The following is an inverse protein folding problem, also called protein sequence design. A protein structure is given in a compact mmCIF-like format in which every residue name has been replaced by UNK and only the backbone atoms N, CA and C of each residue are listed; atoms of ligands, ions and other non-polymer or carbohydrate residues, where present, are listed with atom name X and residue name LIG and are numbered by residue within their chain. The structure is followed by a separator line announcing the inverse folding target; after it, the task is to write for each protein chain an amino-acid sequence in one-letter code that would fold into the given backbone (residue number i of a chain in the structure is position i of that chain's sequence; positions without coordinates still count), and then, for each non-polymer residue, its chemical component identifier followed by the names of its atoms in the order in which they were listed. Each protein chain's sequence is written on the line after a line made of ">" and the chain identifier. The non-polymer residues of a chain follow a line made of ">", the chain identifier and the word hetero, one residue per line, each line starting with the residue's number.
data_IF_930320361177
#
_entry.id   IF_930320361177
#
_cell.length_a   1.000
_cell.length_b   1.000
_cell.length_c   1.000
_cell.angle_alpha   90.00
_cell.angle_beta   90.00
_cell.angle_gamma   90.00
#
_symmetry.space_group_name_H-M   'P 1'
#
loop_
_entity.id
_entity.type
_entity.pdbx_description
1 polymer ?
#
# COMPACT_ATOMS: atom_id res chain seq x y z
N UNK A 1 -18.85 -74.10 -12.84
CA UNK A 1 -19.05 -74.34 -11.39
C UNK A 1 -17.77 -72.89 -11.20
N UNK A 2 -18.82 -72.15 -9.78
CA UNK A 2 -18.80 -71.01 -9.89
C UNK A 2 -17.66 -70.10 -8.99
N UNK A 3 -16.90 -69.23 -9.59
CA UNK A 3 -16.19 -68.51 -8.66
C UNK A 3 -16.44 -66.88 -9.00
N UNK A 4 -17.26 -66.01 -8.05
CA UNK A 4 -17.32 -64.62 -8.01
C UNK A 4 -15.97 -63.70 -7.82
N UNK A 5 -15.83 -62.74 -7.79
CA UNK A 5 -15.51 -61.98 -7.58
C UNK A 5 -15.69 -60.22 -7.73
N UNK A 6 -16.10 -59.65 -7.47
CA UNK A 6 -16.65 -58.35 -7.46
C UNK A 6 -15.64 -57.06 -7.68
N UNK A 7 -16.13 -56.31 -8.10
CA UNK A 7 -15.02 -55.09 -9.21
C UNK A 7 -14.26 -54.27 -7.34
N UNK A 8 -12.77 -53.71 -8.02
CA UNK A 8 -12.16 -53.46 -7.81
C UNK A 8 -11.40 -51.74 -8.61
N UNK A 9 -12.65 -50.93 -8.46
CA UNK A 9 -11.77 -49.58 -9.36
C UNK A 9 -10.75 -49.53 -9.50
N UNK A 10 -10.15 -49.16 -10.71
CA UNK A 10 -8.89 -48.50 -11.39
C UNK A 10 -9.53 -47.14 -11.44
N UNK A 11 -9.54 -46.40 -10.94
CA UNK A 11 -9.26 -44.87 -11.29
C UNK A 11 -8.12 -44.75 -10.60
N UNK A 12 -6.95 -44.34 -11.41
CA UNK A 12 -6.04 -43.28 -10.97
C UNK A 12 -5.95 -43.07 -12.34
N UNK A 13 -6.94 -41.88 -12.59
CA UNK A 13 -7.04 -40.95 -13.61
C UNK A 13 -5.88 -39.63 -12.74
N UNK A 14 -4.95 -39.74 -13.34
CA UNK A 14 -4.19 -38.50 -12.75
C UNK A 14 -4.80 -37.29 -13.29
N UNK A 15 -5.54 -36.48 -12.36
CA UNK A 15 -5.63 -35.18 -12.63
C UNK A 15 -4.83 -33.96 -12.33
N UNK A 16 -3.98 -33.96 -13.34
CA UNK A 16 -3.04 -32.49 -13.71
C UNK A 16 -4.47 -31.87 -13.86
N UNK A 17 -4.77 -30.76 -12.55
CA UNK A 17 -5.73 -29.83 -12.65
C UNK A 17 -4.66 -28.21 -12.81
N UNK A 18 -4.21 -28.40 -13.77
CA UNK A 18 -3.83 -26.61 -14.11
C UNK A 18 -3.09 -25.57 -13.50
N UNK A 19 -1.85 -25.43 -13.51
CA UNK A 19 -1.44 -24.78 -13.28
C UNK A 19 -2.46 -23.59 -14.54
N UNK A 20 -3.53 -23.24 -13.91
CA UNK A 20 -4.11 -21.46 -14.10
C UNK A 20 -3.15 -20.85 -13.26
N UNK A 21 -2.15 -20.16 -13.57
CA UNK A 21 -1.58 -19.28 -12.74
C UNK A 21 -2.05 -18.02 -13.06
N UNK A 22 -3.45 -17.83 -11.70
CA UNK A 22 -3.75 -16.95 -11.94
C UNK A 22 -2.94 -16.12 -10.94
N UNK A 23 -2.78 -14.75 -11.98
CA UNK A 23 -2.24 -13.15 -11.80
C UNK A 23 -2.81 -13.09 -10.88
N UNK A 24 -2.74 -12.94 -9.12
CA UNK A 24 -2.22 -12.82 -8.27
C UNK A 24 -2.24 -11.34 -7.92
N UNK A 25 -2.84 -10.03 -8.77
CA UNK A 25 -1.98 -9.15 -7.80
C UNK A 25 -3.60 -9.14 -6.41
N UNK A 26 -3.07 -9.29 -5.07
CA UNK A 26 -3.25 -9.59 -4.22
C UNK A 26 -3.63 -8.31 -3.73
N UNK A 27 -4.50 -7.34 -4.49
CA UNK A 27 -5.74 -6.44 -3.54
C UNK A 27 -6.33 -6.95 -2.58
N UNK A 28 -6.34 -6.68 -1.65
CA UNK A 28 -6.39 -5.39 -0.64
C UNK A 28 -4.82 -5.44 0.30
N UNK A 29 -4.33 -6.13 0.24
CA UNK A 29 -2.79 -6.28 0.72
C UNK A 29 -1.69 -5.25 0.28
N UNK A 30 -0.73 -4.80 1.43
CA UNK A 30 0.20 -4.14 0.74
C UNK A 30 1.68 -4.95 0.41
N UNK A 31 1.62 -6.12 1.25
CA UNK A 31 2.34 -7.24 0.48
C UNK A 31 2.14 -7.76 -0.54
N UNK A 32 3.38 -7.46 -1.36
CA UNK A 32 2.93 -8.23 -3.07
C UNK A 32 3.35 -9.29 -2.90
N UNK A 33 2.93 -9.96 -3.98
CA UNK A 33 3.54 -11.78 -4.31
C UNK A 33 4.24 -11.83 -5.56
N UNK A 34 5.00 -12.66 -5.69
CA UNK A 34 5.97 -13.14 -7.07
C UNK A 34 4.90 -13.48 -8.52
N UNK A 35 3.94 -13.25 -7.98
CA UNK A 35 2.93 -14.44 -9.38
C UNK A 35 3.20 -12.96 -10.49
N UNK A 36 3.49 -13.42 -12.07
CA UNK A 36 3.12 -12.20 -12.84
C UNK A 36 2.28 -13.19 -13.91
N UNK A 37 1.98 -12.06 -14.38
CA UNK A 37 0.27 -12.15 -15.88
C UNK A 37 1.06 -13.51 -16.71
N UNK A 38 2.41 -13.34 -16.66
CA UNK A 38 2.49 -14.80 -18.27
C UNK A 38 2.90 -14.19 -19.38
N UNK A 39 3.79 -14.26 -20.25
CA UNK A 39 4.24 -13.84 -21.79
C UNK A 39 2.80 -13.14 -22.33
N UNK A 40 2.71 -12.41 -22.64
CA UNK A 40 2.00 -11.72 -23.57
C UNK A 40 0.60 -11.24 -23.08
N UNK A 41 0.27 -11.66 -21.90
CA UNK A 41 -0.74 -11.39 -20.74
C UNK A 41 -0.99 -9.80 -20.57
N UNK A 42 -2.27 -9.30 -19.96
CA UNK A 42 -2.31 -8.20 -19.72
C UNK A 42 -3.48 -8.00 -18.43
N UNK A 43 -3.28 -7.27 -17.27
CA UNK A 43 -4.17 -7.14 -16.25
C UNK A 43 -4.35 -5.36 -16.09
N UNK A 44 -5.86 -5.37 -15.80
CA UNK A 44 -5.90 -3.60 -15.48
C UNK A 44 -6.60 -4.11 -13.77
N UNK A 45 -5.97 -3.60 -13.40
CA UNK A 45 -6.38 -2.75 -11.87
C UNK A 45 -6.59 -1.63 -11.79
N UNK A 46 -7.60 -1.88 -10.77
CA UNK A 46 -8.81 -0.55 -10.54
C UNK A 46 -9.22 -0.50 -9.33
N UNK A 47 -8.06 0.72 -8.35
CA UNK A 47 -8.34 0.87 -6.70
C UNK A 47 -8.61 1.72 -6.44
N UNK A 48 -9.51 1.81 -5.40
CA UNK A 48 -9.96 3.34 -4.22
C UNK A 48 -9.53 2.95 -2.94
N UNK A 49 -8.95 3.50 -2.40
CA UNK A 49 -8.89 3.78 -0.52
C UNK A 49 -9.64 4.84 0.29
N UNK A 50 -10.32 4.71 0.85
CA UNK A 50 -10.54 5.86 1.40
C UNK A 50 -9.61 5.83 3.30
N UNK A 51 -8.86 6.88 3.21
CA UNK A 51 -8.40 6.52 4.65
C UNK A 51 -8.59 8.03 5.67
N UNK A 52 -8.85 7.95 6.81
CA UNK A 52 -9.45 9.12 7.58
C UNK A 52 -8.64 8.99 8.52
N UNK A 53 -8.01 10.51 8.97
CA UNK A 53 -6.62 10.70 9.76
C UNK A 53 -7.41 11.61 10.74
N UNK A 54 -6.98 11.03 12.05
CA UNK A 54 -7.52 11.84 13.44
C UNK A 54 -6.26 12.34 14.11
N UNK A 55 -6.54 13.39 14.32
CA UNK A 55 -5.50 14.55 14.63
C UNK A 55 -6.31 15.42 15.27
N UNK A 56 -4.96 16.42 16.67
CA UNK A 56 -5.78 16.88 17.87
C UNK A 56 -6.48 18.10 16.96
N UNK A 57 -6.55 18.93 16.03
CA UNK A 57 -6.94 19.64 15.17
C UNK A 57 -8.33 19.32 14.60
N UNK A 58 -8.74 18.17 14.38
CA UNK A 58 -9.70 17.39 13.64
C UNK A 58 -9.74 16.10 13.02
N UNK A 59 -10.70 15.64 11.88
CA UNK A 59 -10.22 14.86 11.43
C UNK A 59 -10.12 15.12 10.09
N UNK A 60 -9.20 14.92 9.05
CA UNK A 60 -8.70 14.86 7.99
C UNK A 60 -9.18 13.32 6.97
N UNK A 61 -9.46 13.56 6.23
CA UNK A 61 -9.29 12.71 5.42
C UNK A 61 -8.95 13.02 3.80
N UNK A 62 -8.50 11.42 3.14
CA UNK A 62 -7.99 11.18 1.73
C UNK A 62 -8.60 10.02 1.05
N UNK A 63 -9.39 10.02 -0.01
CA UNK A 63 -9.62 9.38 -1.26
C UNK A 63 -8.65 9.15 -2.17
N UNK A 64 -7.70 7.89 -2.58
CA UNK A 64 -6.94 7.71 -3.11
C UNK A 64 -7.15 6.63 -4.39
N UNK A 65 -7.60 7.22 -5.75
CA UNK A 65 -7.65 6.24 -6.56
C UNK A 65 -7.12 5.70 -7.51
N UNK A 66 -7.15 4.79 -7.83
CA UNK A 66 -5.87 4.55 -9.12
C UNK A 66 -6.07 3.20 -10.35
N UNK A 67 -5.95 3.13 -11.29
CA UNK A 67 -5.98 2.40 -12.13
C UNK A 67 -3.95 2.04 -12.37
N UNK A 68 -4.02 0.84 -12.55
CA UNK A 68 -2.87 0.09 -12.91
C UNK A 68 -2.92 -0.67 -13.91
N UNK A 69 -2.39 -0.67 -14.92
CA UNK A 69 -1.82 -1.01 -15.92
C UNK A 69 -0.63 -1.95 -16.20
N UNK A 70 -0.83 -3.86 -16.46
CA UNK A 70 0.40 -4.44 -16.37
C UNK A 70 0.30 -5.47 -17.49
N UNK A 71 1.45 -5.64 -17.89
CA UNK A 71 1.49 -6.48 -19.42
C UNK A 71 2.63 -7.38 -18.64
N UNK A 72 2.83 -8.90 -19.03
CA UNK A 72 3.58 -9.40 -19.09
C UNK A 72 4.86 -9.59 -20.53
N UNK A 73 5.68 -8.93 -20.40
CA UNK A 73 6.95 -9.11 -21.21
C UNK A 73 7.38 -10.64 -21.64
N UNK A 74 7.70 -11.29 -20.36
CA UNK A 74 8.14 -12.87 -20.59
C UNK A 74 7.15 -13.47 -19.71
N UNK A 75 7.40 -14.82 -19.39
CA UNK A 75 6.65 -15.86 -18.33
C UNK A 75 7.01 -15.43 -16.83
N UNK A 76 8.44 -14.41 -16.30
CA UNK A 76 8.76 -14.29 -15.24
C UNK A 76 8.94 -12.82 -15.44
N UNK A 77 8.51 -12.19 -16.14
CA UNK A 77 8.61 -10.96 -16.25
C UNK A 77 7.14 -9.43 -16.57
N UNK A 78 6.73 -9.16 -15.78
CA UNK A 78 5.93 -8.07 -15.58
C UNK A 78 6.45 -6.79 -15.66
N UNK A 79 5.64 -5.78 -16.42
CA UNK A 79 6.36 -4.32 -16.49
C UNK A 79 4.63 -3.31 -16.26
N UNK A 80 4.70 -2.53 -15.44
CA UNK A 80 3.45 -2.01 -14.99
C UNK A 80 3.30 -0.09 -15.05
N UNK A 81 2.08 0.42 -15.31
CA UNK A 81 1.90 1.52 -15.65
C UNK A 81 1.06 2.04 -14.44
N UNK A 82 0.79 3.02 -13.32
CA UNK A 82 0.30 2.99 -12.36
C UNK A 82 0.10 4.43 -12.50
N UNK A 83 -1.59 5.31 -12.82
CA UNK A 83 -1.43 6.37 -12.44
C UNK A 83 -2.56 6.86 -11.53
N UNK A 84 -2.22 7.31 -10.57
CA UNK A 84 -3.30 7.47 -9.32
C UNK A 84 -3.81 9.08 -9.24
N UNK A 85 -4.84 9.43 -8.87
CA UNK A 85 -5.86 10.61 -8.54
C UNK A 85 -6.08 10.49 -7.11
N UNK A 86 -5.92 11.64 -6.70
CA UNK A 86 -6.09 11.92 -5.30
C UNK A 86 -6.66 13.32 -4.91
N UNK A 87 -7.72 13.12 -3.75
CA UNK A 87 -8.60 13.81 -3.31
C UNK A 87 -8.39 13.81 -1.84
N UNK A 88 -8.44 14.96 -1.44
CA UNK A 88 -7.85 15.12 0.33
C UNK A 88 -8.42 16.09 0.30
N UNK A 89 -8.73 16.11 2.08
CA UNK A 89 -8.86 17.02 3.09
C UNK A 89 -8.45 17.33 4.10
N UNK A 90 -7.20 18.12 4.76
CA UNK A 90 -7.26 17.97 6.03
C UNK A 90 -7.63 19.20 6.88
N UNK A 91 -8.26 18.43 8.21
CA UNK A 91 -8.56 18.84 9.32
C UNK A 91 -8.68 20.75 9.24
N UNK A 92 -10.21 21.21 8.67
CA UNK A 92 -10.38 22.43 8.71
C UNK A 92 -10.03 23.10 7.40
N UNK A 93 -9.81 22.90 6.22
CA UNK A 93 -8.56 22.88 5.09
C UNK A 93 -9.91 23.33 4.00
N UNK A 94 -9.30 23.23 3.01
CA UNK A 94 -10.17 22.93 1.97
C UNK A 94 -9.97 21.71 1.20
N UNK A 95 -10.45 21.13 0.35
CA UNK A 95 -10.26 20.07 -0.40
C UNK A 95 -9.15 20.35 -1.37
N UNK A 96 -8.34 19.45 -1.74
CA UNK A 96 -7.19 19.42 -2.84
C UNK A 96 -7.76 18.06 -3.73
N UNK A 97 -7.39 17.86 -4.86
CA UNK A 97 -7.78 17.19 -6.11
C UNK A 97 -7.21 16.91 -7.18
N UNK A 98 -6.53 16.07 -7.31
CA UNK A 98 -6.45 16.00 -9.35
C UNK A 98 -5.14 14.80 -9.34
N UNK A 99 -4.34 14.65 -10.42
CA UNK A 99 -3.32 13.68 -10.33
C UNK A 99 -2.21 13.60 -9.83
N UNK A 100 -2.17 12.23 -9.45
CA UNK A 100 -0.49 12.19 -8.44
C UNK A 100 0.26 11.78 -9.86
N UNK A 101 1.63 11.67 -8.66
CA UNK A 101 3.16 11.17 -9.24
C UNK A 101 2.71 9.63 -9.96
N UNK A 102 2.47 9.48 -11.46
CA UNK A 102 2.60 8.10 -12.32
C UNK A 102 3.97 7.22 -11.40
N UNK A 103 3.66 6.45 -11.23
CA UNK A 103 4.49 5.10 -11.49
C UNK A 103 4.55 3.96 -12.82
N UNK A 104 5.94 3.73 -13.02
CA UNK A 104 6.56 2.62 -13.94
C UNK A 104 6.72 1.61 -12.98
N UNK A 105 6.41 0.69 -13.07
CA UNK A 105 7.16 -0.53 -12.15
C UNK A 105 7.23 -1.68 -12.84
N UNK A 106 9.20 -2.31 -12.74
CA UNK A 106 8.32 -4.31 -12.97
C UNK A 106 8.35 -4.71 -11.94
N UNK A 107 8.48 -6.32 -12.15
CA UNK A 107 7.99 -7.41 -11.24
C UNK A 107 8.91 -8.88 -11.84
N UNK A 108 9.70 -9.07 -11.38
CA UNK A 108 10.71 -10.20 -12.03
C UNK A 108 10.82 -10.86 -11.01
N UNK A 109 10.27 -12.21 -11.40
CA UNK A 109 9.92 -13.27 -10.97
C UNK A 109 11.74 -14.28 -11.26
N UNK A 110 12.45 -14.30 -9.64
CA UNK A 110 14.02 -14.79 -9.93
C UNK A 110 14.16 -15.87 -10.09
N UNK A 111 13.48 -17.04 -8.86
CA UNK A 111 13.81 -17.84 -8.43
C UNK A 111 12.49 -18.48 -7.99
N UNK A 112 12.31 -19.82 -8.58
CA UNK A 112 10.86 -20.96 -8.28
C UNK A 112 11.29 -22.09 -8.05
N UNK A 113 10.68 -22.56 -6.92
CA UNK A 113 10.56 -24.03 -6.80
C UNK A 113 9.48 -24.51 -6.69
N UNK A 114 8.33 -24.91 -7.97
CA UNK A 114 6.82 -25.40 -8.00
C UNK A 114 7.28 -26.50 -6.74
N UNK A 115 8.06 -27.76 -6.51
CA UNK A 115 8.09 -28.99 -6.24
C UNK A 115 7.84 -27.99 -4.90
N UNK A 116 8.88 -27.44 -3.80
CA UNK A 116 8.67 -26.37 -2.64
C UNK A 116 7.77 -25.58 -2.37
N UNK A 117 7.07 -24.94 -3.45
CA UNK A 117 5.47 -24.09 -3.54
C UNK A 117 6.71 -22.75 -3.41
N UNK A 118 7.37 -22.61 -3.51
CA UNK A 118 8.54 -21.17 -2.82
C UNK A 118 8.85 -20.22 -4.12
N UNK A 119 8.80 -19.01 -4.14
CA UNK A 119 9.35 -18.03 -5.46
C UNK A 119 9.77 -16.68 -4.44
N UNK A 120 11.13 -16.19 -5.33
CA UNK A 120 11.59 -14.70 -5.26
C UNK A 120 11.34 -13.67 -6.43
N UNK A 121 11.31 -12.94 -6.00
CA UNK A 121 10.77 -11.75 -7.20
C UNK A 121 11.53 -10.36 -6.82
N UNK A 122 12.30 -9.42 -7.78
CA UNK A 122 12.50 -8.28 -7.60
C UNK A 122 11.85 -7.36 -8.07
N UNK A 123 11.19 -6.11 -7.48
CA UNK A 123 10.21 -5.32 -7.77
C UNK A 123 11.15 -3.67 -8.18
N UNK A 124 11.73 -3.44 -9.08
CA UNK A 124 12.16 -2.04 -9.52
C UNK A 124 11.35 -1.45 -9.66
N UNK A 125 10.64 0.07 -8.88
CA UNK A 125 9.89 1.41 -9.22
C UNK A 125 10.53 2.31 -9.35
N UNK A 126 10.17 3.48 -10.52
CA UNK A 126 10.05 4.60 -10.99
C UNK A 126 8.89 5.47 -10.57
N UNK A 127 8.94 6.26 -9.70
CA UNK A 127 8.03 7.36 -9.50
C UNK A 127 8.02 8.69 -10.25
N UNK A 128 7.35 9.18 -11.19
CA UNK A 128 7.86 10.43 -12.46
C UNK A 128 6.60 11.78 -11.36
N UNK A 129 7.37 13.00 -11.52
CA UNK A 129 6.95 13.86 -11.43
C UNK A 129 5.55 14.51 -11.55
N UNK A 130 4.82 13.85 -12.24
CA UNK A 130 3.64 14.27 -13.12
C UNK A 130 2.77 14.91 -12.53
N UNK A 131 2.62 15.02 -11.06
CA UNK A 131 1.95 15.42 -10.29
C UNK A 131 2.16 16.41 -9.43
N UNK A 132 0.84 17.90 -9.61
CA UNK A 132 1.65 18.95 -9.12
C UNK A 132 2.13 19.26 -7.46
N UNK A 133 3.64 20.03 -7.22
CA UNK A 133 3.95 19.56 -6.45
C UNK A 133 3.53 21.01 -5.41
N UNK A 134 3.22 21.87 -6.22
CA UNK A 134 2.88 23.11 -5.77
C UNK A 134 1.24 22.76 -5.12
N UNK A 135 0.02 22.10 -5.55
CA UNK A 135 -0.83 22.01 -4.74
C UNK A 135 -0.62 20.69 -3.96
N UNK A 136 1.05 20.15 -4.00
CA UNK A 136 0.85 18.57 -2.99
C UNK A 136 -0.14 17.30 -3.55
N UNK A 137 0.32 17.54 -4.81
CA UNK A 137 -0.34 16.12 -5.61
C UNK A 137 0.60 15.39 -6.18
N UNK A 138 1.95 15.77 -5.55
CA UNK A 138 2.98 15.07 -6.07
C UNK A 138 4.63 15.63 -5.54
N UNK A 139 5.70 14.51 -5.75
CA UNK A 139 7.39 15.25 -5.12
C UNK A 139 7.96 16.09 -5.36
N UNK A 140 7.71 16.35 -6.95
CA UNK A 140 8.15 17.35 -7.63
C UNK A 140 9.76 17.05 -8.23
N UNK A 141 9.94 15.55 -7.77
CA UNK A 141 11.11 14.91 -8.52
C UNK A 141 11.03 13.31 -8.41
N UNK A 142 11.41 13.22 -9.61
CA UNK A 142 11.62 11.45 -9.51
C UNK A 142 11.90 10.81 -8.63
N UNK A 143 11.44 9.29 -8.11
CA UNK A 143 11.94 8.96 -7.20
C UNK A 143 12.27 7.11 -7.17
N UNK A 144 12.96 6.39 -6.96
CA UNK A 144 13.17 5.23 -7.40
C UNK A 144 13.07 4.18 -5.99
N UNK A 145 12.55 3.24 -6.69
CA UNK A 145 12.45 1.81 -5.18
C UNK A 145 12.95 0.61 -5.64
N UNK A 146 13.37 -0.14 -4.69
CA UNK A 146 13.58 -1.57 -5.30
C UNK A 146 13.42 -2.49 -4.30
N UNK A 147 12.03 -3.30 -4.46
CA UNK A 147 11.81 -4.61 -3.20
C UNK A 147 12.02 -6.07 -3.41
N UNK A 148 12.81 -6.62 -2.66
CA UNK A 148 13.03 -8.16 -2.92
C UNK A 148 11.03 -8.71 -2.13
N UNK A 149 10.53 -9.21 -2.69
CA UNK A 149 9.51 -10.18 -2.51
C UNK A 149 9.20 -11.99 -2.60
N UNK A 150 8.56 -12.70 -1.79
CA UNK A 150 8.65 -13.73 -1.46
C UNK A 150 7.50 -14.48 -1.15
N UNK A 151 7.43 -15.64 -1.78
CA UNK A 151 5.90 -16.12 -1.98
C UNK A 151 6.02 -17.59 -1.22
N UNK A 152 5.51 -18.08 -0.35
CA UNK A 152 5.17 -19.49 -0.08
C UNK A 152 4.17 -19.78 -0.26
N UNK A 153 4.00 -21.36 -0.67
CA UNK A 153 2.32 -21.72 -0.76
C UNK A 153 2.12 -22.90 -0.17
N UNK A 154 1.28 -23.68 0.75
CA UNK A 154 1.32 -25.06 1.28
C UNK A 154 -0.07 -25.14 1.67
N UNK A 155 -1.01 -25.74 0.36
CA UNK A 155 -2.23 -26.49 0.82
C UNK A 155 -3.19 -25.00 0.39
N UNK A 156 -4.24 -25.05 1.03
CA UNK A 156 -4.36 -23.46 1.14
C UNK A 156 -4.36 -22.29 1.67
N UNK A 157 -2.99 -22.47 2.03
CA UNK A 157 -2.59 -21.18 2.90
C UNK A 157 -1.25 -20.32 1.86
N UNK A 158 -1.27 -19.13 1.41
CA UNK A 158 -0.21 -18.58 0.92
C UNK A 158 0.11 -17.43 2.17
N UNK A 159 1.54 -17.42 2.20
CA UNK A 159 2.32 -17.11 2.78
C UNK A 159 3.52 -15.86 2.30
N UNK A 160 2.99 -14.60 2.32
CA UNK A 160 4.12 -13.15 1.75
C UNK A 160 4.91 -12.42 2.57
N UNK A 161 5.85 -12.49 2.26
CA UNK A 161 6.91 -11.55 2.79
C UNK A 161 7.79 -10.39 1.82
N UNK A 162 8.17 -9.07 2.06
CA UNK A 162 8.12 -8.18 1.51
C UNK A 162 9.59 -7.48 1.92
N UNK A 163 10.49 -7.26 1.66
CA UNK A 163 11.80 -5.89 2.20
C UNK A 163 12.18 -5.02 1.01
N UNK A 164 12.38 -3.63 1.88
CA UNK A 164 12.85 -3.30 -0.09
C UNK A 164 13.22 -1.89 0.93
N UNK A 165 13.88 -0.77 -0.21
CA UNK A 165 14.13 0.51 0.25
C UNK A 165 13.99 1.23 -0.80
N UNK A 166 13.40 2.85 -0.37
CA UNK A 166 13.23 3.88 -1.57
C UNK A 166 14.34 5.11 -1.42
N UNK A 167 15.07 5.50 -2.49
CA UNK A 167 15.41 6.50 -2.87
C UNK A 167 14.11 7.92 -3.48
N UNK A 168 13.91 8.40 -1.92
CA UNK A 168 12.86 9.64 -2.11
C UNK A 168 13.79 11.15 -2.28
N UNK A 169 14.14 11.17 -3.59
CA UNK A 169 14.97 12.39 -4.03
C UNK A 169 13.48 13.12 -4.02
N UNK A 170 13.42 14.54 -2.87
CA UNK A 170 12.11 14.95 -2.89
C UNK A 170 12.64 16.70 -2.83
N UNK A 171 11.73 17.62 -3.15
CA UNK A 171 11.97 18.98 -2.09
C UNK A 171 11.18 19.75 -1.60
N UNK A 172 10.88 18.72 -0.72
CA UNK A 172 9.83 19.09 0.64
C UNK A 172 11.38 18.82 1.71
N UNK A 173 12.18 18.38 1.85
CA UNK A 173 13.24 18.47 3.06
C UNK A 173 13.17 17.08 3.90
N UNK A 174 11.67 15.76 3.09
CA UNK A 174 12.21 14.63 4.03
C UNK A 174 13.19 14.26 4.19
N UNK A 175 13.21 12.55 4.55
CA UNK A 175 14.14 11.81 4.38
C UNK A 175 14.33 11.15 3.01
N UNK A 176 15.51 11.34 2.85
CA UNK A 176 15.78 11.17 1.30
C UNK A 176 15.59 9.04 0.96
N UNK A 177 16.33 8.54 2.44
CA UNK A 177 16.08 6.83 1.89
C UNK A 177 15.28 6.26 3.07
N UNK A 178 14.75 5.84 2.80
CA UNK A 178 13.34 4.91 3.40
C UNK A 178 13.97 3.42 3.06
N UNK A 179 13.16 2.96 4.64
CA UNK A 179 13.08 0.84 4.53
C UNK A 179 11.26 0.57 4.65
N UNK A 180 11.14 0.01 3.82
CA UNK A 180 9.95 -0.95 4.53
C UNK A 180 9.86 -2.39 4.27
N UNK A 181 9.04 -2.93 5.26
CA UNK A 181 9.00 -4.70 5.49
C UNK A 181 7.50 -4.99 5.69
N UNK A 182 7.08 -5.83 5.16
CA UNK A 182 5.63 -6.37 5.53
C UNK A 182 5.40 -7.79 5.09
N UNK A 183 4.53 -8.51 5.90
CA UNK A 183 4.26 -9.73 5.54
C UNK A 183 2.72 -9.81 5.63
N UNK A 184 2.26 -10.92 5.03
CA UNK A 184 0.67 -11.35 4.88
C UNK A 184 0.54 -12.75 4.46
N UNK A 185 -0.53 -13.11 4.88
CA UNK A 185 -1.04 -14.71 4.72
C UNK A 185 -2.47 -14.53 4.21
N UNK A 186 -2.50 -15.30 3.21
CA UNK A 186 -3.78 -15.88 2.32
C UNK A 186 -4.44 -17.28 2.94
N UNK A 187 -5.51 -17.36 3.20
CA UNK A 187 -6.01 -18.72 2.94
C UNK A 187 -7.30 -18.42 2.12
N UNK A 188 -7.37 -19.69 1.29
CA UNK A 188 -8.28 -19.80 0.06
C UNK A 188 -9.18 -20.67 1.38
N UNK A 189 -10.10 -19.82 1.39
CA UNK A 189 -11.33 -20.59 2.53
C UNK A 189 -12.45 -21.30 1.87
N UNK A 190 -12.74 -20.85 0.27
CA UNK A 190 -13.45 -21.37 -0.99
C UNK A 190 -12.58 -21.38 -2.19
N UNK A 191 -13.16 -22.09 -3.35
CA UNK A 191 -13.09 -21.87 -4.34
C UNK A 191 -12.93 -20.12 -4.93
N UNK A 192 -13.71 -19.54 -4.47
CA UNK A 192 -14.57 -18.56 -4.78
C UNK A 192 -14.14 -17.54 -3.99
N UNK A 193 -13.40 -17.43 -2.35
CA UNK A 193 -12.96 -16.59 -1.40
C UNK A 193 -12.09 -16.61 -0.99
N UNK A 194 -11.07 -15.75 -0.49
CA UNK A 194 -9.82 -16.04 -0.15
C UNK A 194 -10.21 -15.17 1.30
N UNK A 195 -9.85 -15.08 2.13
CA UNK A 195 -9.48 -13.92 3.58
C UNK A 195 -7.88 -13.65 3.51
N UNK A 196 -7.47 -12.75 3.65
CA UNK A 196 -6.29 -12.42 3.92
C UNK A 196 -5.99 -11.75 5.13
N UNK A 197 -4.77 -11.21 5.70
CA UNK A 197 -4.48 -10.16 6.77
C UNK A 197 -2.69 -10.19 6.77
N UNK A 198 -2.72 -9.22 6.64
CA UNK A 198 -1.60 -8.36 6.53
C UNK A 198 -0.88 -7.56 7.84
N UNK A 199 0.28 -7.33 7.53
CA UNK A 199 1.15 -6.63 8.86
C UNK A 199 2.17 -5.97 8.41
N UNK A 200 2.83 -4.83 8.10
CA UNK A 200 4.09 -4.25 8.08
C UNK A 200 4.33 -2.67 8.97
N UNK A 201 5.75 -2.82 8.63
CA UNK A 201 5.91 -1.68 9.46
C UNK A 201 7.64 -0.75 8.28
N UNK A 202 7.21 0.66 8.05
CA UNK A 202 7.89 1.33 6.90
C UNK A 202 8.96 2.60 7.95
N UNK A 203 9.94 3.08 7.19
CA UNK A 203 10.72 4.62 8.08
C UNK A 203 9.75 5.48 7.51
N UNK A 204 9.20 5.99 8.38
CA UNK A 204 8.60 7.32 8.32
C UNK A 204 9.60 8.46 7.94
N UNK A 205 8.73 8.59 6.69
CA UNK A 205 9.22 9.87 6.40
C UNK A 205 9.38 11.57 6.48
N UNK A 206 8.13 11.69 7.44
CA UNK A 206 8.94 12.68 8.05
C UNK A 206 10.54 12.24 9.16
N UNK A 207 10.68 13.73 9.59
CA UNK A 207 11.94 13.62 10.20
C UNK A 207 11.58 13.48 12.01
N UNK A 208 10.54 13.51 12.27
CA UNK A 208 9.65 13.56 13.32
C UNK A 208 9.17 12.44 14.14
N UNK A 209 8.63 11.69 12.83
CA UNK A 209 8.31 9.80 13.11
C UNK A 209 9.60 9.64 13.06
N UNK A 210 9.30 8.12 13.63
CA UNK A 210 10.50 7.12 13.46
C UNK A 210 10.15 6.05 12.64
N UNK A 211 9.45 5.28 12.46
CA UNK A 211 8.54 4.55 12.20
C UNK A 211 6.62 4.88 11.88
N UNK A 212 6.47 3.60 10.69
CA UNK A 212 5.10 3.73 10.63
C UNK A 212 4.81 2.02 10.23
N UNK A 213 3.49 2.21 11.34
CA UNK A 213 3.23 0.41 11.50
C UNK A 213 1.88 0.49 10.61
N UNK A 214 1.48 -0.71 10.23
CA UNK A 214 0.12 -1.15 10.21
C UNK A 214 -0.61 -2.43 10.10
N UNK A 215 -1.97 -3.24 10.15
CA UNK A 215 -2.55 -4.22 10.01
C UNK A 215 -3.68 -4.03 9.13
N UNK A 216 -3.96 -4.35 8.46
CA UNK A 216 -5.15 -5.23 7.04
C UNK A 216 -5.52 -6.25 7.64
N UNK A 217 -6.88 -6.29 7.11
CA UNK A 217 -7.81 -7.40 7.16
C UNK A 217 -8.84 -7.33 5.68
N UNK A 218 -8.97 -8.54 4.93
CA UNK A 218 -9.37 -8.27 3.72
C UNK A 218 -10.12 -9.46 3.12
N UNK A 219 -10.90 -9.48 2.03
CA UNK A 219 -11.24 -10.63 1.42
C UNK A 219 -11.34 -10.50 0.00
N UNK A 220 -11.32 -11.51 -0.76
CA UNK A 220 -11.18 -11.43 -2.57
C UNK A 220 -11.79 -12.44 -2.45
N UNK A 221 -12.92 -11.35 -3.71
CA UNK A 221 -13.69 -12.34 -4.09
C UNK A 221 -13.69 -13.09 -6.04
N UNK A 222 -13.16 -14.21 -6.10
CA UNK A 222 -13.02 -14.65 -7.35
C UNK A 222 -14.46 -15.22 -8.26
N UNK A 223 -14.76 -13.78 -8.52
CA UNK A 223 -16.08 -13.89 -9.37
C UNK A 223 -15.98 -14.57 -11.03
N UNK A 224 -14.53 -14.98 -11.11
CA UNK A 224 -14.42 -15.34 -12.29
C UNK A 224 -12.96 -15.84 -12.51
N UNK A 225 -12.54 -16.07 -13.59
CA UNK A 225 -11.17 -17.01 -13.60
C UNK A 225 -9.98 -15.68 -14.11
N UNK A 226 -10.71 -14.64 -14.70
CA UNK A 226 -10.15 -13.30 -15.13
C UNK A 226 -10.62 -12.14 -14.39
N UNK A 227 -11.50 -12.39 -13.18
CA UNK A 227 -12.11 -11.11 -12.34
C UNK A 227 -12.58 -11.37 -10.86
N UNK A 228 -11.16 -10.75 -9.86
CA UNK A 228 -11.13 -10.68 -8.80
C UNK A 228 -11.78 -9.05 -8.23
N UNK A 229 -12.66 -9.41 -7.23
CA UNK A 229 -13.17 -8.19 -6.82
C UNK A 229 -12.87 -8.31 -5.25
N UNK A 230 -12.08 -7.45 -4.78
CA UNK A 230 -11.67 -7.32 -2.96
C UNK A 230 -12.32 -6.02 -2.15
N UNK A 231 -11.94 -6.28 -1.22
CA UNK A 231 -12.07 -5.38 0.07
C UNK A 231 -11.51 -5.49 1.16
N UNK A 232 -10.71 -4.57 1.96
CA UNK A 232 -9.97 -4.62 3.06
C UNK A 232 -10.15 -3.27 3.98
N UNK A 233 -9.90 -3.81 5.10
CA UNK A 233 -9.72 -2.58 6.18
C UNK A 233 -8.70 -2.75 6.83
N UNK A 234 -7.43 -1.37 7.20
CA UNK A 234 -6.85 -1.42 7.25
C UNK A 234 -6.34 -0.11 8.35
N UNK A 235 -5.78 -0.80 9.62
CA UNK A 235 -5.54 0.52 10.68
C UNK A 235 -4.21 0.41 10.56
N UNK A 236 -3.55 2.07 11.12
CA UNK A 236 -1.85 2.04 11.59
C UNK A 236 -1.97 1.60 13.46
N UNK A 237 -1.02 1.53 13.67
CA UNK A 237 -0.32 0.56 14.55
C UNK A 237 0.29 1.43 15.47
N UNK A 238 0.50 1.67 17.14
CA UNK A 238 1.14 2.25 17.57
C UNK A 238 0.80 3.67 17.65
N UNK A 239 1.15 4.78 19.40
CA UNK A 239 0.41 5.39 19.06
C UNK A 239 0.59 6.94 18.95
N UNK A 240 -0.30 8.01 18.45
CA UNK A 240 0.31 9.39 18.83
C UNK A 240 0.36 9.85 19.86
N UNK A 241 2.23 10.30 20.16
CA UNK A 241 2.06 11.14 21.44
C UNK A 241 4.06 11.62 20.57
N UNK A 242 3.99 12.80 19.83
CA UNK A 242 5.55 13.54 19.77
C UNK A 242 4.77 14.73 19.69
N UNK A 243 5.32 15.73 21.22
CA UNK A 243 4.93 17.13 21.09
C UNK A 243 5.99 17.92 20.54
N UNK A 244 6.31 18.58 19.46
CA UNK A 244 7.52 19.51 19.83
C UNK A 244 7.03 20.61 20.40
N UNK A 245 8.77 21.08 20.44
CA UNK A 245 8.90 22.21 21.32
C UNK A 245 7.97 23.27 20.72
N UNK A 246 7.27 25.11 21.75
CA UNK A 246 6.73 25.87 21.33
C UNK A 246 7.70 26.71 20.99
N UNK A 247 8.11 27.21 19.77
CA UNK A 247 8.77 28.62 19.26
C UNK A 247 9.30 27.61 18.10
N UNK A 248 8.75 29.02 16.86
CA UNK A 248 9.47 29.07 16.02
C UNK A 248 8.95 28.76 14.42
N UNK A 249 8.19 29.43 13.53
CA UNK A 249 8.49 30.41 12.05
C UNK A 249 7.45 28.98 11.58
N UNK A 250 6.23 30.21 10.79
CA UNK A 250 5.92 29.77 9.21
C UNK A 250 6.38 28.22 8.75
N UNK A 251 5.40 27.20 8.54
CA UNK A 251 5.54 25.85 7.75
C UNK A 251 4.77 25.30 6.64
N UNK A 252 5.48 25.47 5.72
CA UNK A 252 5.40 25.10 4.44
C UNK A 252 4.66 23.77 4.35
N UNK A 253 3.65 22.90 3.97
CA UNK A 253 2.78 21.71 3.89
C UNK A 253 4.29 20.64 3.21
N UNK A 254 4.60 20.23 4.52
CA UNK A 254 6.09 19.32 3.70
C UNK A 254 5.85 17.72 4.84
N UNK A 255 5.14 17.05 3.93
CA UNK A 255 4.98 15.71 4.21
C UNK A 255 3.68 14.73 3.26
N UNK A 256 3.62 15.12 2.13
CA UNK A 256 3.13 14.12 1.51
C UNK A 256 3.07 13.26 0.34
N UNK A 257 4.14 13.36 -0.12
CA UNK A 257 4.74 12.53 -1.13
C UNK A 257 5.41 11.53 -1.14
N UNK A 258 6.25 11.20 0.04
CA UNK A 258 7.02 9.97 0.60
C UNK A 258 6.68 8.70 0.46
N UNK A 259 5.62 8.02 0.82
CA UNK A 259 4.69 7.07 0.66
C UNK A 259 4.71 6.21 -0.31
N UNK A 260 4.90 6.69 -1.58
CA UNK A 260 4.28 5.97 -3.08
C UNK A 260 5.30 4.70 -3.48
N UNK A 261 6.47 4.78 -2.77
CA UNK A 261 7.45 4.14 -3.46
C UNK A 261 7.60 2.53 -3.00
N UNK A 262 6.63 2.24 -2.43
CA UNK A 262 6.91 0.83 -1.47
C UNK A 262 5.29 0.52 -1.50
N UNK A 263 3.94 1.35 -1.98
CA UNK A 263 2.41 1.55 -2.14
C UNK A 263 2.13 0.46 -3.21
N UNK A 264 1.17 -0.65 -3.55
CA UNK A 264 0.06 -0.20 -4.23
C UNK A 264 -0.12 0.94 -5.16
N UNK A 265 -0.63 1.38 -6.28
CA UNK A 265 -1.58 2.28 -6.62
C UNK A 265 -2.34 2.57 -5.58
N UNK A 266 -2.21 3.97 -5.41
CA UNK A 266 -3.45 5.06 -4.25
C UNK A 266 -3.36 4.74 -2.94
N UNK A 267 -2.33 4.95 -2.19
CA UNK A 267 -2.74 4.52 -1.04
C UNK A 267 -1.44 6.24 0.03
N UNK A 268 -2.60 6.26 0.71
CA UNK A 268 -1.85 7.70 1.51
C UNK A 268 -1.08 7.24 2.96
N UNK A 269 -0.02 8.74 2.93
CA UNK A 269 0.86 8.71 4.31
C UNK A 269 0.25 9.15 5.35
N UNK A 270 0.76 8.90 6.40
CA UNK A 270 -0.64 9.00 8.05
C UNK A 270 0.44 9.74 8.66
N UNK A 271 0.02 10.93 9.29
CA UNK A 271 0.95 11.99 9.77
C UNK A 271 0.56 12.16 11.59
N UNK A 272 1.46 12.40 12.55
CA UNK A 272 1.45 12.78 14.17
C UNK A 272 0.96 14.17 14.34
N UNK A 273 0.01 14.37 15.42
CA UNK A 273 -1.17 15.45 15.72
C UNK A 273 -0.01 17.14 15.40
N UNK A 274 -0.93 17.95 15.60
CA UNK A 274 -0.81 19.75 16.02
C UNK A 274 -2.13 20.42 17.06
N UNK A 275 -1.62 20.68 17.61
CA UNK A 275 -2.92 21.95 18.24
C UNK A 275 -2.98 23.15 17.89
N UNK A 276 -3.70 23.95 17.81
CA UNK A 276 -3.81 25.46 17.78
C UNK A 276 -3.90 25.77 19.62
N UNK A 277 -3.00 27.03 20.06
CA UNK A 277 -3.03 27.63 21.26
C UNK A 277 -4.22 27.96 21.99
N UNK A 278 -4.80 27.83 23.10
CA UNK A 278 -6.19 28.49 23.80
C UNK A 278 -5.98 29.55 23.46
N UNK A 279 -7.07 30.72 23.28
CA UNK A 279 -7.10 32.54 23.42
C UNK A 279 -6.80 32.30 25.14
N UNK A 280 -5.49 33.46 25.25
CA UNK A 280 -5.58 33.80 26.47
C UNK A 280 -7.21 34.68 27.28
N UNK A 281 -7.13 34.66 28.44
CA UNK A 281 -8.53 35.45 28.90
C UNK A 281 -7.70 36.73 28.82
N UNK A 282 -8.97 37.64 28.51
CA UNK A 282 -8.40 39.19 28.76
C UNK A 282 -8.57 39.20 30.30
N UNK A 283 -7.19 40.20 30.55
CA UNK A 283 -7.24 40.32 32.19
C UNK A 283 -8.17 41.83 31.87
N UNK A 284 -8.73 41.86 32.59
CA UNK A 284 -9.36 43.41 33.30
C UNK A 284 -8.31 43.59 33.81
N UNK A 285 -7.82 44.78 33.13
CA UNK A 285 -6.88 46.35 34.57
C UNK A 285 -8.01 46.76 35.44
N UNK A 286 -8.12 46.71 36.46
CA UNK A 286 -8.54 47.86 37.44
C UNK A 286 -8.58 49.17 36.81
N UNK A 287 -9.33 50.10 37.03
CA UNK A 287 -9.43 51.64 37.01
C UNK A 287 -8.78 52.34 38.00
N UNK A 288 -7.68 52.92 37.61
CA UNK A 288 -6.50 53.84 38.45
C UNK A 288 -7.79 54.82 38.62
N UNK A 289 -8.06 55.69 40.17
CA UNK A 289 -8.74 56.60 40.62
C UNK A 289 -7.58 57.60 40.35
N UNK A 290 -8.16 58.92 39.69
CA UNK A 290 -7.17 60.43 39.31
C UNK A 290 -7.80 60.99 40.91
N UNK A 291 -7.03 61.49 41.38
CA UNK A 291 -7.32 62.78 42.63
C UNK A 291 -8.05 64.11 41.77
N UNK A 292 -9.03 64.32 42.05
CA UNK A 292 -9.17 66.00 41.56
C UNK A 292 -10.50 66.56 42.61
#
# INVERSE_FOLDING_TARGET
>A
MPVCFSPRARWLGAALLGAAGAAQATHPLVTDDTATQGAGHWQLEASTDHTRERAAAGTGWQRATSVTLTHGLADALDVAVTLPWQHWREAGGPPVRGPGDAALLAKWRLLEDEAQGWSLALRPQLTLPSGSQARGLGTGRATAALALIASVQRGPWTWLANAGVTCNCNRSGERKYLWAASTAVQWAATAQWSLVADWGASRAAERAARTDRFALLGAIWHLREDLDLDAGWRRSLGAAAWAPPPGRRRWAPASRCAGEAWRPAGWPLLRPPRRRPASAPRSHRPARARPG
#
